data_IF_237279488139
#
_entry.id   IF_237279488139
#
_cell.length_a   1.000
_cell.length_b   1.000
_cell.length_c   1.000
_cell.angle_alpha   90.00
_cell.angle_beta   90.00
_cell.angle_gamma   90.00
#
_symmetry.space_group_name_H-M   'P 1'
#
loop_
_entity.id
_entity.type
_entity.pdbx_description
1 polymer ?
#
# COMPACT_ATOMS: atom_id res chain seq x y z
N UNK A 1 6.62 -15.29 -6.01
CA UNK A 1 6.45 -16.22 -4.75
C UNK A 1 5.92 -15.08 -3.16
N UNK A 2 6.87 -14.21 -2.84
CA UNK A 2 6.64 -13.92 -1.55
C UNK A 2 5.39 -12.76 -1.48
N UNK A 3 5.75 -11.62 -2.51
CA UNK A 3 4.61 -10.56 -2.44
C UNK A 3 2.97 -11.14 -2.83
N UNK A 4 2.90 -12.16 -3.52
CA UNK A 4 1.71 -12.76 -3.95
C UNK A 4 1.43 -13.35 -2.60
N UNK A 5 2.65 -14.70 -1.81
CA UNK A 5 2.03 -14.97 -0.11
C UNK A 5 1.34 -13.47 0.33
N UNK A 6 2.21 -12.65 0.55
CA UNK A 6 1.66 -11.56 1.32
C UNK A 6 0.49 -10.81 1.73
N UNK A 7 0.19 -10.51 -0.36
CA UNK A 7 -1.20 -9.41 -0.09
C UNK A 7 -2.10 -10.38 -0.09
N UNK A 8 -1.83 -11.82 -0.36
CA UNK A 8 -2.72 -12.87 -0.31
C UNK A 8 -3.17 -12.90 1.36
N UNK A 9 -2.44 -13.72 2.14
CA UNK A 9 -2.49 -13.86 3.21
C UNK A 9 -2.88 -12.97 4.33
N UNK A 10 -1.81 -11.67 3.97
CA UNK A 10 -2.52 -10.45 5.20
C UNK A 10 -3.74 -9.62 5.37
N UNK A 11 -4.74 -9.87 6.17
CA UNK A 11 -5.55 -9.66 6.06
C UNK A 11 -5.60 -7.72 5.37
N UNK A 12 -6.82 -7.80 4.20
CA UNK A 12 -6.67 -6.11 3.48
C UNK A 12 -7.10 -5.29 4.48
N UNK A 13 -7.08 -5.55 5.43
CA UNK A 13 -7.36 -4.18 6.68
C UNK A 13 -6.25 -3.74 7.06
N UNK A 14 -5.17 -5.22 7.59
CA UNK A 14 -4.10 -4.46 8.22
C UNK A 14 -3.05 -3.83 7.43
N UNK A 15 -3.01 -4.26 5.95
CA UNK A 15 -2.21 -4.00 5.14
C UNK A 15 -1.70 -2.31 4.92
N UNK A 16 -3.28 -1.33 5.31
CA UNK A 16 -3.36 0.02 5.28
C UNK A 16 -2.93 0.23 6.35
N UNK A 17 -2.80 -0.08 7.43
CA UNK A 17 -2.31 0.03 8.52
C UNK A 17 -0.92 0.37 9.31
N UNK A 18 0.24 -0.31 7.87
CA UNK A 18 1.74 -0.39 8.04
C UNK A 18 2.03 0.98 7.25
N UNK A 19 0.90 1.95 6.60
CA UNK A 19 1.37 3.20 6.17
C UNK A 19 1.98 4.10 7.48
N UNK A 20 1.49 3.46 8.92
CA UNK A 20 1.76 4.55 9.88
C UNK A 20 3.21 4.95 10.40
N UNK A 21 4.41 4.11 9.59
CA UNK A 21 5.12 4.05 9.87
C UNK A 21 6.24 4.02 8.37
N UNK A 22 7.31 4.48 8.24
CA UNK A 22 8.17 4.72 7.34
C UNK A 22 8.04 4.02 6.25
N UNK A 23 8.63 2.70 7.19
CA UNK A 23 9.60 0.85 6.72
C UNK A 23 7.98 0.67 5.95
N UNK A 24 6.78 0.53 6.63
CA UNK A 24 6.01 -0.27 6.12
C UNK A 24 5.50 0.48 5.08
N UNK A 25 5.39 1.85 4.90
CA UNK A 25 4.87 2.60 3.53
C UNK A 25 5.57 2.24 2.77
N UNK A 26 7.13 2.21 2.79
CA UNK A 26 8.13 1.65 1.85
C UNK A 26 7.60 0.26 1.05
N UNK A 27 6.89 -0.74 2.18
CA UNK A 27 6.98 -2.01 1.73
C UNK A 27 5.33 -1.65 0.58
N UNK A 28 4.63 -0.83 1.17
CA UNK A 28 3.53 -0.59 0.16
C UNK A 28 3.74 -0.29 -0.50
N UNK A 29 4.56 0.76 -0.91
CA UNK A 29 4.94 1.42 -2.10
C UNK A 29 5.24 0.18 -3.17
N UNK A 30 6.39 -0.50 -2.27
CA UNK A 30 7.15 -1.58 -3.18
C UNK A 30 5.59 -2.74 -3.98
N UNK A 31 4.93 -2.98 -3.09
CA UNK A 31 4.05 -3.96 -3.52
C UNK A 31 2.83 -3.07 -4.15
N UNK A 32 2.43 -2.13 -4.51
CA UNK A 32 2.04 -0.84 -5.83
C UNK A 32 3.08 -1.12 -7.27
N UNK A 33 4.10 -1.16 -6.78
CA UNK A 33 5.09 -0.97 -7.85
C UNK A 33 5.59 -2.33 -8.21
N UNK A 34 5.29 -3.83 -7.85
CA UNK A 34 5.50 -4.70 -8.14
C UNK A 34 5.32 -4.91 -9.63
N UNK A 35 6.31 -5.63 -10.20
CA UNK A 35 6.54 -6.18 -11.73
C UNK A 35 5.09 -7.22 -11.84
N UNK A 36 4.52 -8.08 -10.68
CA UNK A 36 3.76 -9.05 -10.73
C UNK A 36 2.28 -8.06 -11.02
N UNK A 37 1.47 -7.92 -11.96
CA UNK A 37 0.43 -7.08 -12.19
C UNK A 37 -1.10 -7.61 -11.31
N UNK A 38 -0.94 -8.88 -10.85
CA UNK A 38 -1.46 -9.07 -10.25
C UNK A 38 -1.78 -8.82 -8.50
N UNK A 39 -0.16 -8.75 -7.91
CA UNK A 39 0.09 -8.22 -7.12
C UNK A 39 -0.30 -7.07 -6.88
N UNK A 40 0.51 -6.14 -7.77
CA UNK A 40 0.38 -4.25 -8.34
C UNK A 40 -1.35 -3.95 -8.19
N UNK A 41 -2.26 -4.59 -8.73
CA UNK A 41 -3.61 -4.30 -9.21
C UNK A 41 -4.41 -4.38 -7.65
N UNK A 42 -4.07 -5.76 -6.98
CA UNK A 42 -4.83 -6.22 -5.89
C UNK A 42 -4.11 -5.66 -4.41
N UNK A 43 -3.13 -5.17 -4.23
CA UNK A 43 -2.60 -4.10 -3.50
C UNK A 43 -3.07 -2.97 -3.91
N UNK A 44 -3.10 -2.16 -5.11
CA UNK A 44 -4.04 -0.55 -5.00
C UNK A 44 -5.09 -0.78 -5.02
N UNK A 45 -5.84 -1.93 -5.19
CA UNK A 45 -7.42 -1.88 -4.83
C UNK A 45 -7.69 -1.83 -3.39
N UNK A 46 -6.92 -2.57 -2.45
CA UNK A 46 -7.03 -2.90 -1.35
C UNK A 46 -6.28 -1.26 -0.67
N UNK A 47 -6.20 -0.11 -0.89
CA UNK A 47 -4.98 0.44 -0.24
C UNK A 47 -5.93 2.03 -1.04
N UNK A 48 -6.30 1.37 -2.11
CA UNK A 48 -7.77 2.91 -2.84
C UNK A 48 -8.78 3.24 -1.48
N UNK A 49 -9.16 1.67 -1.06
CA UNK A 49 -9.97 1.46 -0.63
C UNK A 49 -9.99 2.01 1.29
N UNK A 50 -9.21 2.37 1.57
CA UNK A 50 -8.63 2.49 2.62
C UNK A 50 -7.73 4.26 2.80
N UNK A 51 -8.31 4.71 1.46
CA UNK A 51 -7.35 6.04 1.42
C UNK A 51 -7.33 7.28 2.75
N UNK A 52 -8.89 7.25 3.26
CA UNK A 52 -8.60 7.71 4.60
C UNK A 52 -7.89 7.30 5.68
N UNK A 53 -7.76 5.90 5.47
CA UNK A 53 -6.66 5.74 6.80
C UNK A 53 -5.20 6.20 6.46
N UNK A 54 -5.05 6.06 4.93
CA UNK A 54 -3.39 6.74 4.35
C UNK A 54 -3.07 8.11 4.59
N UNK A 55 -4.02 8.88 4.52
CA UNK A 55 -4.02 10.34 4.86
C UNK A 55 -4.05 10.68 6.20
N UNK A 56 -4.73 9.91 7.17
CA UNK A 56 -4.60 9.82 8.32
C UNK A 56 -2.72 10.08 8.98
N UNK A 57 -1.93 9.23 7.97
CA UNK A 57 -0.47 9.23 8.47
C UNK A 57 0.54 10.62 7.22
N UNK A 58 -0.71 11.23 7.09
CA UNK A 58 0.03 12.21 6.37
C UNK A 58 1.71 12.86 6.55
N UNK A 59 2.01 12.73 7.94
CA UNK A 59 3.17 12.80 8.49
C UNK A 59 4.33 12.29 8.10
N UNK A 60 3.93 10.98 7.39
CA UNK A 60 5.35 10.20 6.81
C UNK A 60 5.15 10.02 5.56
N UNK A 61 6.79 10.61 5.04
CA UNK A 61 7.12 11.02 4.04
C UNK A 61 6.67 10.28 3.19
N UNK A 62 6.95 9.29 3.16
CA UNK A 62 6.69 7.43 1.84
C UNK A 62 5.10 7.44 2.17
N UNK A 63 4.46 7.66 3.09
CA UNK A 63 2.85 8.00 3.03
C UNK A 63 2.52 9.00 2.07
N UNK A 64 3.19 10.35 1.99
CA UNK A 64 2.09 10.75 0.84
C UNK A 64 2.67 10.58 -0.16
N UNK A 65 3.74 10.09 -0.66
CA UNK A 65 4.62 9.49 -1.87
C UNK A 65 3.12 8.31 -2.26
N UNK A 66 2.91 7.68 -1.41
CA UNK A 66 2.25 6.52 -1.64
C UNK A 66 0.82 6.79 -2.04
N UNK A 67 0.56 7.64 -1.48
CA UNK A 67 -1.28 8.56 -1.49
C UNK A 67 -1.22 9.28 -2.80
N UNK A 68 0.13 9.84 -3.15
CA UNK A 68 -0.24 10.84 -4.67
C UNK A 68 -0.13 9.45 -5.74
N UNK A 69 0.74 8.32 -5.73
CA UNK A 69 0.88 7.12 -6.62
C UNK A 69 -0.37 6.65 -6.73
N UNK A 70 -1.66 6.86 -5.81
CA UNK A 70 -2.45 6.19 -6.09
C UNK A 70 -3.76 7.13 -6.90
N UNK A 71 -3.31 8.49 -6.27
CA UNK A 71 -4.28 9.17 -7.13
C UNK A 71 -3.75 9.54 -8.20
N UNK A 72 -2.60 9.46 -8.45
CA UNK A 72 -2.40 9.60 -9.53
C UNK A 72 -1.84 7.82 -9.92
N UNK A 73 -3.06 7.59 -11.46
CA UNK A 73 -3.91 6.61 -12.07
C UNK A 73 -4.89 6.02 -11.95
#
# INVERSE_FOLDING_TARGET
>A
TFSNALVNGVAATVLPTWSSCNRGAQILLALVENSDKNVASKTREILKKSLDILSSHSGVKTTKILVEKLELK
#
